data_IF_300330140509
#
_entry.id   IF_300330140509
#
_cell.length_a   1.000
_cell.length_b   1.000
_cell.length_c   1.000
_cell.angle_alpha   90.00
_cell.angle_beta   90.00
_cell.angle_gamma   90.00
#
_symmetry.space_group_name_H-M   'P 1'
#
loop_
_entity.id
_entity.type
_entity.pdbx_description
1 polymer ?
#
# COMPACT_ATOMS: atom_id res chain seq x y z
N UNK A 1 15.43 -42.43 -16.67
CA UNK A 1 15.55 -41.28 -17.70
C UNK A 1 14.22 -40.14 -17.34
N UNK A 2 13.09 -41.49 -17.59
CA UNK A 2 11.71 -40.35 -17.53
C UNK A 2 11.40 -39.97 -15.75
N UNK A 3 11.82 -40.19 -15.27
CA UNK A 3 11.40 -40.17 -13.77
C UNK A 3 11.97 -38.37 -13.41
N UNK A 4 13.41 -38.45 -14.03
CA UNK A 4 14.02 -37.34 -13.28
C UNK A 4 13.86 -36.19 -13.91
N UNK A 5 13.06 -35.52 -15.07
CA UNK A 5 12.76 -34.85 -15.88
C UNK A 5 11.30 -34.52 -14.95
N UNK A 6 9.94 -35.57 -15.04
CA UNK A 6 9.36 -35.20 -13.78
C UNK A 6 9.34 -34.78 -12.99
N UNK A 7 10.62 -34.80 -11.97
CA UNK A 7 10.79 -34.09 -10.94
C UNK A 7 11.59 -33.04 -10.62
N UNK A 8 12.09 -32.66 -11.85
CA UNK A 8 12.98 -31.22 -12.39
C UNK A 8 11.63 -30.04 -12.86
N UNK A 9 10.62 -30.71 -13.25
CA UNK A 9 9.27 -30.06 -13.28
C UNK A 9 8.55 -29.41 -12.92
N UNK A 10 8.85 -30.34 -11.83
CA UNK A 10 7.34 -29.98 -10.40
C UNK A 10 8.57 -29.12 -9.41
N UNK A 11 9.95 -29.38 -9.28
CA UNK A 11 10.91 -28.26 -8.80
C UNK A 11 11.17 -27.40 -9.33
N UNK A 12 10.76 -26.63 -10.81
CA UNK A 12 10.50 -25.75 -11.50
C UNK A 12 8.96 -25.03 -11.22
N UNK A 13 8.31 -25.91 -11.01
CA UNK A 13 6.37 -25.00 -10.82
C UNK A 13 6.64 -24.68 -9.49
N UNK A 14 7.19 -25.21 -8.73
CA UNK A 14 7.19 -24.60 -7.73
C UNK A 14 8.10 -23.46 -7.45
N UNK A 15 9.34 -23.19 -7.90
CA UNK A 15 9.88 -22.25 -7.82
C UNK A 15 9.46 -20.95 -8.50
N UNK A 16 8.94 -21.18 -9.73
CA UNK A 16 7.68 -20.00 -10.20
C UNK A 16 6.55 -19.84 -9.77
N UNK A 17 5.69 -20.20 -8.67
CA UNK A 17 5.43 -19.65 -7.49
C UNK A 17 5.06 -18.55 -6.80
N UNK A 18 6.66 -18.44 -6.35
CA UNK A 18 7.27 -17.28 -5.63
C UNK A 18 7.63 -16.27 -6.34
N UNK A 19 8.09 -16.39 -7.72
CA UNK A 19 8.28 -15.44 -8.38
C UNK A 19 7.32 -14.54 -8.65
N UNK A 20 6.01 -14.65 -8.63
CA UNK A 20 4.49 -13.80 -8.56
C UNK A 20 4.45 -12.97 -7.62
N UNK A 21 5.37 -13.10 -6.91
CA UNK A 21 4.84 -12.07 -5.18
C UNK A 21 6.00 -11.18 -5.02
N UNK A 22 7.00 -11.07 -5.97
CA UNK A 22 8.03 -10.05 -6.60
C UNK A 22 7.34 -9.06 -7.38
N UNK A 23 6.33 -8.80 -8.13
CA UNK A 23 5.50 -7.90 -8.74
C UNK A 23 5.69 -7.06 -7.58
N UNK A 24 6.07 -5.92 -7.27
CA UNK A 24 6.67 -4.80 -6.78
C UNK A 24 5.33 -3.97 -6.88
N UNK A 25 5.05 -3.28 -5.75
CA UNK A 25 3.83 -2.91 -5.64
C UNK A 25 3.86 -1.39 -6.17
N UNK A 26 3.35 -1.69 -7.58
CA UNK A 26 3.95 -0.22 -8.52
C UNK A 26 3.09 1.20 -8.11
N UNK A 27 3.34 2.12 -8.33
CA UNK A 27 2.67 3.66 -7.93
C UNK A 27 1.44 3.80 -8.48
N UNK A 28 1.01 3.21 -9.52
CA UNK A 28 -0.33 3.08 -9.57
C UNK A 28 -1.00 2.53 -9.33
N UNK A 29 -0.88 1.03 -8.48
CA UNK A 29 -1.65 -0.27 -8.08
C UNK A 29 -1.95 0.71 -6.48
N UNK A 30 -0.78 1.21 -5.89
CA UNK A 30 -0.83 1.46 -4.59
C UNK A 30 -2.20 3.38 -4.84
N UNK A 31 -1.52 3.89 -5.75
CA UNK A 31 -2.31 5.12 -5.84
C UNK A 31 -4.08 4.83 -6.05
N UNK A 32 -4.20 3.73 -6.80
CA UNK A 32 -5.47 3.02 -7.03
C UNK A 32 -6.37 2.61 -5.77
N UNK A 33 -5.56 2.08 -5.11
CA UNK A 33 -5.73 1.73 -3.98
C UNK A 33 -5.92 2.54 -2.81
N UNK A 34 -5.20 3.08 -2.58
CA UNK A 34 -5.91 4.31 -1.76
C UNK A 34 -6.65 5.18 -2.13
N UNK A 35 -6.99 5.62 -3.05
CA UNK A 35 -7.92 6.49 -3.84
C UNK A 35 -9.56 5.86 -3.61
N UNK A 36 -9.58 4.86 -3.47
CA UNK A 36 -10.73 4.28 -3.61
C UNK A 36 -11.59 4.40 -1.96
N UNK A 37 -12.39 5.29 -1.69
CA UNK A 37 -13.48 5.49 -0.89
C UNK A 37 -14.09 4.47 -0.70
N UNK A 38 -14.69 3.33 -0.98
CA UNK A 38 -15.52 2.49 -0.92
C UNK A 38 -16.90 3.09 -0.89
N UNK A 39 -17.59 4.28 -2.10
CA UNK A 39 -19.19 4.64 -1.73
C UNK A 39 -18.82 5.51 -0.42
N UNK A 40 -17.73 6.08 -0.13
CA UNK A 40 -18.44 7.14 0.62
C UNK A 40 -18.17 8.67 -0.30
N UNK A 41 -19.43 9.10 -0.12
CA UNK A 41 -19.82 10.65 -1.11
C UNK A 41 -19.03 12.15 -0.59
N UNK A 42 -17.83 11.80 -1.13
CA UNK A 42 -17.02 13.27 -0.92
C UNK A 42 -17.22 14.59 -1.47
N UNK A 43 -17.61 15.68 -0.77
CA UNK A 43 -17.46 16.75 -1.47
C UNK A 43 -16.47 17.02 -2.45
N UNK A 44 -16.18 18.30 -3.37
CA UNK A 44 -14.95 18.83 -4.19
C UNK A 44 -13.77 19.07 -2.84
N UNK A 45 -13.82 19.79 -1.93
CA UNK A 45 -13.06 20.26 -0.56
C UNK A 45 -12.63 18.90 -0.26
N UNK A 46 -13.18 18.03 0.59
CA UNK A 46 -13.14 16.77 0.86
C UNK A 46 -12.38 15.69 0.20
N UNK A 47 -12.76 15.81 -1.34
CA UNK A 47 -12.55 15.06 -1.91
C UNK A 47 -10.81 15.23 -2.47
N UNK A 48 -10.30 16.48 -2.53
CA UNK A 48 -9.36 17.31 -2.63
C UNK A 48 -8.03 17.12 -1.60
N UNK A 49 -8.91 17.50 -0.58
CA UNK A 49 -7.98 16.93 1.19
C UNK A 49 -7.62 15.39 0.62
N UNK A 50 -8.56 14.71 0.73
CA UNK A 50 -8.32 12.77 0.34
C UNK A 50 -7.40 12.49 -0.27
N UNK A 51 -7.06 12.99 -1.99
CA UNK A 51 -6.06 12.97 -2.71
C UNK A 51 -4.78 13.05 -2.46
N UNK A 52 -4.98 14.71 -1.99
CA UNK A 52 -3.81 15.35 -1.23
C UNK A 52 -2.70 14.16 -0.03
N UNK A 53 -4.07 14.16 0.85
CA UNK A 53 -3.37 13.08 2.08
C UNK A 53 -2.99 11.74 1.34
N UNK A 54 -3.28 10.72 0.06
CA UNK A 54 -3.03 10.19 -0.47
C UNK A 54 -1.84 9.95 -1.32
N UNK A 55 -1.65 11.03 -1.81
CA UNK A 55 -0.79 12.19 -3.14
C UNK A 55 0.59 11.98 -1.62
N UNK A 56 0.30 12.25 -0.68
CA UNK A 56 1.84 13.10 0.48
C UNK A 56 2.18 11.75 0.83
N UNK A 57 1.28 10.93 1.06
CA UNK A 57 1.62 8.77 0.96
C UNK A 57 2.24 8.49 0.39
N UNK A 58 1.93 8.59 -0.83
CA UNK A 58 2.73 7.60 -2.08
C UNK A 58 4.03 8.40 -2.33
N UNK A 59 4.56 9.91 -2.06
CA UNK A 59 5.34 10.66 -2.52
C UNK A 59 6.34 10.01 -1.14
N UNK A 60 5.95 9.80 -0.10
CA UNK A 60 6.93 9.88 1.15
C UNK A 60 7.02 8.22 0.92
N UNK A 61 6.53 7.24 0.73
CA UNK A 61 6.64 5.65 0.63
C UNK A 61 7.74 5.91 -0.15
N UNK A 62 7.21 6.09 -1.77
CA UNK A 62 8.43 6.30 -2.96
C UNK A 62 9.90 6.78 -2.45
N UNK A 63 10.25 7.84 -1.78
CA UNK A 63 10.74 8.48 -0.94
C UNK A 63 11.87 7.48 0.10
N UNK A 64 10.95 6.73 0.72
CA UNK A 64 11.44 5.69 1.55
C UNK A 64 11.63 4.40 0.90
N UNK A 65 11.45 4.65 0.14
CA UNK A 65 12.03 2.93 -1.25
C UNK A 65 13.28 3.19 -1.26
N UNK A 66 13.77 4.39 -1.47
CA UNK A 66 15.12 5.15 -2.01
C UNK A 66 15.94 4.84 -0.89
N UNK A 67 15.71 5.05 0.29
CA UNK A 67 16.65 4.99 1.29
C UNK A 67 16.93 3.82 1.73
N UNK A 68 18.40 3.24 2.02
CA UNK A 68 18.67 1.88 2.09
C UNK A 68 18.77 1.85 3.60
N UNK A 69 17.49 1.78 4.58
CA UNK A 69 17.49 1.40 5.80
C UNK A 69 17.08 0.18 5.89
N UNK A 70 17.76 0.15 7.26
CA UNK A 70 17.14 -1.57 8.18
C UNK A 70 15.79 -1.81 7.51
N UNK A 71 15.37 -3.07 7.50
CA UNK A 71 13.61 -3.42 7.69
C UNK A 71 12.77 -2.98 8.97
N UNK A 72 13.78 -2.76 9.81
CA UNK A 72 12.87 -2.07 11.33
C UNK A 72 12.69 -0.80 10.99
N UNK A 73 13.18 0.20 10.71
CA UNK A 73 13.36 1.23 10.32
C UNK A 73 12.59 1.74 9.40
N UNK A 74 12.53 0.78 8.52
CA UNK A 74 11.68 1.20 7.24
C UNK A 74 10.44 1.02 7.57
N UNK A 75 9.98 -0.22 8.21
CA UNK A 75 8.69 -0.34 8.56
C UNK A 75 7.82 0.60 9.71
N UNK A 76 8.68 0.92 10.53
CA UNK A 76 7.78 2.26 11.51
C UNK A 76 8.25 3.71 10.65
N UNK A 77 9.22 3.86 9.69
CA UNK A 77 8.70 5.19 8.83
C UNK A 77 7.56 4.62 7.82
N UNK A 78 7.10 3.56 7.39
CA UNK A 78 6.01 3.47 6.95
C UNK A 78 4.88 3.55 8.10
N UNK A 79 4.62 3.00 9.25
CA UNK A 79 3.82 2.94 9.68
C UNK A 79 3.43 4.84 10.36
N UNK A 80 4.73 5.64 10.14
CA UNK A 80 4.75 7.29 10.36
C UNK A 80 3.69 7.77 9.41
N UNK A 81 4.19 7.25 7.85
CA UNK A 81 3.66 7.85 6.73
C UNK A 81 1.85 7.49 6.83
N UNK A 82 1.67 6.86 7.49
CA UNK A 82 0.24 6.31 7.21
C UNK A 82 -0.45 6.91 8.52
N UNK A 83 -0.16 6.59 9.65
CA UNK A 83 -0.46 7.98 11.08
C UNK A 83 -0.60 9.15 10.53
N UNK A 84 0.46 9.89 9.87
CA UNK A 84 0.29 11.42 9.35
C UNK A 84 -0.90 11.43 8.35
N UNK A 85 -1.14 10.37 7.47
CA UNK A 85 -1.96 10.48 6.42
C UNK A 85 -3.73 10.49 7.23
N UNK A 86 -3.77 9.60 8.38
CA UNK A 86 -4.59 9.73 8.97
C UNK A 86 -4.86 10.46 9.83
N UNK A 87 -4.06 11.37 10.65
CA UNK A 87 -4.17 12.66 10.83
C UNK A 87 -4.38 13.89 10.14
N UNK A 88 -3.65 13.65 8.90
CA UNK A 88 -3.69 15.02 8.02
C UNK A 88 -5.30 14.68 7.26
N UNK A 89 -5.97 13.48 7.34
CA UNK A 89 -7.56 13.49 6.89
C UNK A 89 -8.91 13.59 7.95
N UNK A 90 -8.01 13.26 9.74
CA UNK A 90 -9.31 13.77 10.58
C UNK A 90 -9.02 15.31 10.45
N UNK A 91 -7.96 15.71 10.09
CA UNK A 91 -7.90 17.32 10.63
C UNK A 91 -8.95 18.07 9.32
N UNK A 92 -8.62 17.60 7.96
CA UNK A 92 -9.13 18.09 6.51
C UNK A 92 -10.88 17.77 6.74
N UNK A 93 -10.87 16.79 7.17
CA UNK A 93 -12.72 16.19 6.38
C UNK A 93 -13.34 16.58 8.02
N UNK A 94 -13.09 16.72 8.95
CA UNK A 94 -13.61 16.81 10.41
C UNK A 94 -14.26 15.45 10.67
N UNK A 95 -14.37 15.40 12.16
CA UNK A 95 -14.67 14.26 12.65
C UNK A 95 -15.26 13.40 12.28
N UNK A 96 -16.75 13.88 11.80
CA UNK A 96 -17.75 12.68 11.48
C UNK A 96 -17.29 11.98 10.07
N UNK A 97 -16.90 13.40 9.63
CA UNK A 97 -16.55 12.62 8.00
C UNK A 97 -15.07 11.91 7.68
N UNK A 98 -14.18 12.05 8.83
CA UNK A 98 -13.23 11.41 8.63
C UNK A 98 -13.79 9.64 9.50
N UNK A 99 -14.49 9.85 10.68
CA UNK A 99 -14.86 8.71 10.89
C UNK A 99 -15.77 7.35 10.03
N UNK A 100 -16.48 8.13 8.85
CA UNK A 100 -17.12 7.43 7.84
C UNK A 100 -16.10 7.07 6.54
N UNK A 101 -15.20 8.07 6.63
CA UNK A 101 -13.67 7.20 5.56
C UNK A 101 -13.45 6.64 5.97
N UNK A 102 -12.85 6.48 7.52
CA UNK A 102 -12.61 5.65 8.07
C UNK A 102 -12.86 3.71 8.10
N UNK A 103 -14.21 3.98 8.68
CA UNK A 103 -14.91 2.67 8.88
C UNK A 103 -15.78 1.69 7.07
N UNK A 104 -15.37 2.54 6.22
CA UNK A 104 -15.04 2.47 5.05
C UNK A 104 -13.84 1.71 4.46
N UNK A 105 -12.85 2.37 5.10
CA UNK A 105 -11.66 2.33 3.89
C UNK A 105 -10.47 1.62 4.84
N UNK A 106 -10.67 1.29 6.34
CA UNK A 106 -9.96 1.35 6.98
C UNK A 106 -9.09 -0.35 6.80
N UNK A 107 -9.60 -1.52 6.22
CA UNK A 107 -9.18 -2.84 6.20
C UNK A 107 -8.89 -2.59 4.68
N UNK A 108 -9.15 -2.22 4.01
CA UNK A 108 -8.56 -1.75 2.59
C UNK A 108 -7.08 -1.29 2.81
N UNK A 109 -6.89 -0.15 3.76
CA UNK A 109 -5.56 0.97 3.93
C UNK A 109 -4.80 -0.25 4.67
N UNK A 110 -5.51 -0.51 6.18
CA UNK A 110 -4.55 -1.82 6.12
C UNK A 110 -3.98 -3.20 5.96
N UNK A 111 -4.36 -3.34 4.61
CA UNK A 111 -4.20 -4.49 3.90
C UNK A 111 -3.20 -3.66 3.03
N UNK A 112 -3.40 -2.27 2.22
CA UNK A 112 -2.17 -1.56 1.61
C UNK A 112 -0.96 -1.62 2.71
N UNK A 113 -0.98 -1.04 4.10
CA UNK A 113 0.16 -1.12 4.78
C UNK A 113 0.50 -2.39 4.70
N UNK A 114 0.12 -3.81 5.25
CA UNK A 114 0.81 -4.68 5.34
C UNK A 114 1.80 -4.99 3.71
N UNK A 115 0.80 -4.75 2.57
CA UNK A 115 1.23 -5.23 1.21
C UNK A 115 3.03 -4.10 0.67
N UNK A 116 2.72 -3.11 1.13
CA UNK A 116 4.07 -1.75 1.73
C UNK A 116 4.98 -2.35 2.26
N UNK A 117 5.11 -3.10 3.57
CA UNK A 117 5.83 -3.70 4.28
C UNK A 117 6.66 -4.42 3.98
N UNK A 118 5.92 -5.68 3.62
CA UNK A 118 5.99 -6.77 2.59
C UNK A 118 6.84 -6.70 0.98
N UNK A 119 6.34 -5.63 0.38
CA UNK A 119 6.89 -5.65 -0.82
C UNK A 119 8.17 -4.27 -1.08
N UNK A 120 8.97 -4.37 -1.57
CA UNK A 120 9.99 -3.51 -1.75
C UNK A 120 9.15 -2.73 -3.03
N UNK A 121 8.94 -1.18 -2.71
CA UNK A 121 8.40 -0.55 -3.84
C UNK A 121 8.85 -0.52 -5.65
N UNK A 122 8.26 -1.56 -5.86
CA UNK A 122 9.07 -1.67 -7.71
C UNK A 122 8.42 -0.40 -8.07
N UNK A 123 8.90 0.78 -8.24
CA UNK A 123 9.29 2.02 -8.97
C UNK A 123 9.35 1.88 -10.50
#
# INVERSE_FOLDING_TARGET
MKEVILKLTFCLALLISSAGFAQGFNKKTLTAALGATQGVSLDNKQKNAYDKANADLVAGLTDLDKKNLSKKERDSQIDNLFDKRDKSLASSLGADKYSDVKKKTDKNINSVKRKVKLAKLVI
#
